data_IF_726208070767
#
_entry.id   IF_726208070767
#
_cell.length_a   1.000
_cell.length_b   1.000
_cell.length_c   1.000
_cell.angle_alpha   90.00
_cell.angle_beta   90.00
_cell.angle_gamma   90.00
#
_symmetry.space_group_name_H-M   'P 1'
#
loop_
_entity.id
_entity.type
_entity.pdbx_description
1 polymer ?
#
# COMPACT_ATOMS: atom_id res chain seq x y z
N UNK A 1 -11.34 -6.15 14.16
CA UNK A 1 -11.25 -7.80 14.18
C UNK A 1 -11.48 -7.74 12.91
N UNK A 2 -10.63 -9.11 12.30
CA UNK A 2 -10.97 -9.19 10.71
C UNK A 2 -10.54 -8.36 10.05
N UNK A 3 -10.93 -7.59 9.45
CA UNK A 3 -9.89 -6.62 8.47
C UNK A 3 -9.93 -4.94 9.03
N UNK A 4 -9.77 -5.23 10.25
CA UNK A 4 -9.34 -3.85 11.00
C UNK A 4 -7.87 -3.54 11.86
N UNK A 5 -7.09 -3.11 11.43
CA UNK A 5 -5.89 -3.22 11.81
C UNK A 5 -6.02 -2.13 12.84
N UNK A 6 -5.83 -1.98 14.08
CA UNK A 6 -5.29 -0.92 14.61
C UNK A 6 -3.44 -0.38 14.94
N UNK A 7 -3.27 1.18 14.50
CA UNK A 7 -2.10 1.22 14.30
C UNK A 7 -1.62 1.84 15.64
N UNK A 8 -0.28 1.29 15.53
CA UNK A 8 0.67 1.49 16.54
C UNK A 8 2.05 2.50 15.82
N UNK A 9 2.71 2.94 16.88
CA UNK A 9 3.90 3.80 16.61
C UNK A 9 4.55 2.38 16.01
N UNK A 10 5.11 1.27 17.55
CA UNK A 10 6.06 0.87 17.03
C UNK A 10 5.98 -0.50 16.55
N UNK A 11 4.70 -0.30 15.19
CA UNK A 11 4.62 -1.22 14.15
C UNK A 11 5.33 -0.91 12.69
N UNK A 12 6.20 0.40 12.86
CA UNK A 12 6.67 0.74 11.85
C UNK A 12 7.91 0.94 11.69
N UNK A 13 8.72 0.60 13.17
CA UNK A 13 10.52 0.11 13.57
C UNK A 13 10.88 -0.22 12.49
N UNK A 14 10.31 -1.44 11.63
CA UNK A 14 11.56 -2.09 10.85
C UNK A 14 11.07 -1.44 9.31
N UNK A 15 10.15 -0.17 8.84
CA UNK A 15 10.20 0.52 7.79
C UNK A 15 8.24 0.49 7.53
N UNK A 16 8.18 0.17 6.13
CA UNK A 16 6.43 -0.27 5.92
C UNK A 16 5.96 -1.61 6.29
N UNK A 17 4.58 -1.58 6.68
CA UNK A 17 4.05 -2.67 6.65
C UNK A 17 3.59 -3.12 5.33
N UNK A 18 3.58 -4.45 4.52
CA UNK A 18 3.83 -4.16 3.70
C UNK A 18 1.61 -5.68 3.38
N UNK A 19 1.48 -5.67 2.64
CA UNK A 19 0.30 -6.43 2.83
C UNK A 19 0.27 -7.19 0.76
N UNK A 20 0.61 -8.31 0.61
CA UNK A 20 0.72 -8.81 -0.19
C UNK A 20 -0.28 -9.20 -0.65
N UNK A 21 -0.93 -8.75 -2.07
CA UNK A 21 -2.06 -9.69 -2.54
C UNK A 21 -3.38 -9.53 -1.67
N UNK A 22 -3.53 -8.20 -1.56
CA UNK A 22 -4.96 -7.73 -0.77
C UNK A 22 -6.04 -8.63 -1.10
N UNK A 23 -6.91 -9.18 -0.56
CA UNK A 23 -8.46 -9.73 -1.09
C UNK A 23 -9.09 -8.50 -1.13
N UNK A 24 -9.43 -7.25 -0.23
CA UNK A 24 -10.06 -6.03 -0.68
C UNK A 24 -9.11 -5.11 -1.78
N UNK A 25 -9.71 -4.52 -2.12
CA UNK A 25 -8.79 -3.56 -3.09
C UNK A 25 -9.32 -1.81 -2.64
N UNK A 26 -9.71 -2.10 -1.30
CA UNK A 26 -10.31 -0.53 -0.43
C UNK A 26 -9.65 -0.70 0.89
N UNK A 27 -9.18 0.45 1.17
CA UNK A 27 -8.75 0.65 2.45
C UNK A 27 -9.24 2.13 3.07
N UNK A 28 -9.26 2.37 4.17
CA UNK A 28 -9.73 3.03 4.81
C UNK A 28 -8.62 3.96 6.19
N UNK A 29 -8.40 4.84 6.15
CA UNK A 29 -7.57 5.32 7.72
C UNK A 29 -8.57 6.33 8.20
N UNK A 30 -8.59 5.92 9.15
CA UNK A 30 -9.89 6.65 10.64
C UNK A 30 -9.27 6.92 11.65
N UNK A 31 -9.46 8.25 11.94
CA UNK A 31 -9.15 8.58 13.28
C UNK A 31 -10.27 8.40 14.16
N UNK A 32 -10.23 7.36 15.20
CA UNK A 32 -10.75 7.06 16.38
C UNK A 32 -11.95 7.60 17.19
N UNK A 33 -10.89 9.01 17.05
CA UNK A 33 -12.05 9.75 17.90
C UNK A 33 -12.84 10.82 17.12
N UNK A 34 -12.84 11.17 16.39
CA UNK A 34 -13.39 12.07 15.61
C UNK A 34 -14.35 11.22 14.44
N UNK A 35 -13.38 9.94 14.21
CA UNK A 35 -14.66 9.11 13.56
C UNK A 35 -14.70 9.58 11.54
N UNK A 36 -13.74 10.46 11.56
CA UNK A 36 -13.08 11.21 9.93
C UNK A 36 -11.63 10.25 9.64
N UNK A 37 -12.33 10.72 8.42
CA UNK A 37 -10.24 9.57 7.61
C UNK A 37 -10.94 9.55 6.34
N UNK A 38 -9.83 8.99 5.23
CA UNK A 38 -9.85 8.82 4.10
C UNK A 38 -9.68 7.07 3.50
N UNK A 39 -10.47 7.28 2.71
CA UNK A 39 -10.92 5.90 1.85
C UNK A 39 -10.07 6.10 0.45
N UNK A 40 -9.30 5.01 0.44
CA UNK A 40 -8.78 4.85 -1.31
C UNK A 40 -8.92 3.34 -1.88
N UNK A 41 -9.64 3.21 -2.91
CA UNK A 41 -9.73 2.70 -3.60
C UNK A 41 -8.85 2.24 -4.96
N UNK A 42 -8.19 0.89 -4.80
CA UNK A 42 -7.25 0.82 -5.58
C UNK A 42 -7.55 -0.40 -6.23
N UNK A 43 -8.60 -0.54 -7.33
CA UNK A 43 -8.77 -1.86 -8.03
C UNK A 43 -7.71 -2.90 -9.01
N UNK A 44 -6.92 -1.47 -9.16
CA UNK A 44 -5.34 -2.15 -10.28
C UNK A 44 -4.37 -2.63 -9.70
N UNK A 45 -4.22 -2.72 -8.63
CA UNK A 45 -3.17 -2.69 -8.07
C UNK A 45 -3.47 -3.88 -6.91
N UNK A 46 -2.36 -5.00 -6.69
CA UNK A 46 -2.42 -6.01 -6.03
C UNK A 46 -2.13 -5.88 -4.85
N UNK A 47 -1.61 -5.05 -3.95
CA UNK A 47 -0.97 -5.07 -3.25
C UNK A 47 -0.64 -3.76 -2.20
N UNK A 48 -0.64 -3.76 -1.34
CA UNK A 48 -0.67 -2.08 -0.04
C UNK A 48 0.19 -2.02 0.70
N UNK A 49 1.19 -1.23 0.65
CA UNK A 49 2.01 -0.81 1.77
C UNK A 49 1.36 0.58 2.63
N UNK A 50 1.97 0.73 3.69
CA UNK A 50 0.98 1.74 5.04
C UNK A 50 3.00 2.01 5.73
N UNK A 51 3.03 3.78 5.54
CA UNK A 51 4.25 3.65 6.24
C UNK A 51 4.26 4.92 7.20
N UNK A 52 5.13 5.41 8.10
CA UNK A 52 5.34 6.35 8.76
C UNK A 52 6.51 6.39 9.29
N UNK A 53 7.47 7.19 9.12
CA UNK A 53 8.70 7.11 9.97
C UNK A 53 8.74 6.69 11.25
N UNK A 54 9.88 5.52 11.09
CA UNK A 54 9.77 5.11 12.91
C UNK A 54 9.87 6.18 13.89
N UNK A 55 9.23 5.30 14.78
CA UNK A 55 9.62 6.60 16.15
C UNK A 55 8.35 7.62 16.37
N UNK A 56 7.65 7.34 15.76
CA UNK A 56 6.51 8.35 15.56
C UNK A 56 7.17 9.96 15.33
N UNK A 57 8.24 10.11 14.41
CA UNK A 57 8.62 11.99 14.35
C UNK A 57 8.44 12.71 12.97
N UNK A 58 6.85 11.92 12.42
CA UNK A 58 6.05 12.88 11.79
C UNK A 58 4.59 12.58 11.81
N UNK A 59 3.75 13.49 11.56
CA UNK A 59 2.61 13.64 11.99
C UNK A 59 1.85 12.96 10.79
N UNK A 60 2.52 12.01 9.38
CA UNK A 60 1.35 11.67 8.27
C UNK A 60 1.46 10.09 8.63
N UNK A 61 1.01 9.51 7.60
CA UNK A 61 1.05 8.18 7.23
C UNK A 61 0.74 8.22 5.35
N UNK A 62 1.48 7.09 4.75
CA UNK A 62 1.67 7.23 3.72
C UNK A 62 0.32 5.54 3.49
N UNK A 63 -0.37 5.83 2.24
CA UNK A 63 -1.24 4.52 1.80
C UNK A 63 -0.85 4.29 0.63
N UNK A 64 0.05 3.43 0.59
CA UNK A 64 0.69 2.90 -0.96
C UNK A 64 0.12 1.77 -1.49
N UNK A 65 -0.92 1.97 -3.01
CA UNK A 65 -0.74 0.93 -3.54
C UNK A 65 0.15 0.57 -4.36
N UNK A 66 0.18 -0.43 -5.06
CA UNK A 66 1.57 -1.43 -5.36
C UNK A 66 0.96 -2.61 -6.33
N UNK A 67 1.72 -2.34 -7.57
CA UNK A 67 1.94 -3.88 -8.12
C UNK A 67 3.56 -3.74 -8.30
N UNK A 68 4.06 -4.74 -8.04
CA UNK A 68 5.68 -5.55 -7.67
C UNK A 68 5.79 -4.91 -6.55
N UNK A 69 6.93 -5.25 -6.05
CA UNK A 69 7.30 -5.23 -4.78
C UNK A 69 8.71 -4.53 -4.17
N UNK A 70 9.21 -4.66 -3.32
CA UNK A 70 10.57 -4.27 -2.42
C UNK A 70 11.51 -5.25 -3.29
N UNK A 71 12.93 -5.34 -3.20
CA UNK A 71 13.56 -6.82 -3.70
C UNK A 71 13.79 -7.57 -2.24
N UNK A 72 13.62 -8.50 -2.73
CA UNK A 72 13.35 -10.30 -2.12
C UNK A 72 14.94 -10.64 -2.32
N UNK A 73 15.40 -11.29 -1.01
CA UNK A 73 16.88 -11.76 -1.16
C UNK A 73 17.18 -13.06 -2.11
N UNK A 74 15.77 -13.08 -2.85
CA UNK A 74 15.60 -14.52 -3.85
C UNK A 74 15.90 -13.57 -5.12
N UNK A 75 15.87 -12.44 -5.25
CA UNK A 75 15.63 -12.02 -6.72
C UNK A 75 17.32 -12.11 -7.25
N UNK A 76 16.82 -12.53 -8.68
CA UNK A 76 18.38 -12.68 -9.83
C UNK A 76 18.89 -11.39 -10.00
N UNK A 77 18.48 -10.38 -9.31
CA UNK A 77 19.09 -9.13 -9.87
C UNK A 77 18.57 -8.69 -11.45
N UNK A 78 17.84 -9.56 -12.05
CA UNK A 78 17.05 -9.18 -13.34
C UNK A 78 15.93 -8.31 -13.23
N UNK A 79 15.67 -7.31 -13.91
CA UNK A 79 14.20 -6.74 -13.71
C UNK A 79 13.33 -7.05 -13.65
N UNK A 80 13.44 -7.85 -15.02
CA UNK A 80 12.14 -8.81 -16.03
C UNK A 80 11.62 -9.38 -14.86
N UNK A 81 12.53 -10.46 -14.00
CA UNK A 81 12.01 -11.20 -13.58
C UNK A 81 11.67 -10.92 -12.06
N UNK A 82 11.60 -9.82 -11.94
CA UNK A 82 11.01 -9.17 -10.37
C UNK A 82 9.98 -9.25 -10.05
N UNK A 83 9.27 -9.94 -8.96
CA UNK A 83 8.54 -10.17 -8.34
C UNK A 83 7.18 -9.38 -8.70
N UNK A 84 5.79 -9.76 -8.96
CA UNK A 84 4.91 -8.48 -9.41
C UNK A 84 5.30 -7.74 -10.20
N UNK A 85 6.39 -7.86 -11.48
CA UNK A 85 6.61 -6.62 -12.01
C UNK A 85 5.67 -6.84 -13.07
N UNK A 86 4.88 -5.97 -14.02
CA UNK A 86 4.15 -5.50 -15.20
C UNK A 86 5.38 -5.28 -16.07
N UNK A 87 4.92 -6.46 -17.52
CA UNK A 87 5.44 -6.17 -19.15
C UNK A 87 4.47 -5.85 -19.57
N UNK A 88 4.56 -3.91 -20.55
CA UNK A 88 4.04 -3.96 -21.41
C UNK A 88 4.60 -3.79 -22.71
N UNK A 89 3.85 -4.17 -23.44
CA UNK A 89 4.64 -4.48 -25.41
C UNK A 89 4.78 -2.73 -25.40
N UNK A 90 5.65 -3.33 -26.68
CA UNK A 90 5.71 -1.55 -27.26
C UNK A 90 4.32 -1.45 -28.04
N UNK A 91 3.84 0.05 -28.37
CA UNK A 91 2.85 0.04 -28.40
C UNK A 91 1.25 0.08 -27.74
N UNK A 92 1.39 -0.60 -26.81
CA UNK A 92 0.33 -0.90 -26.11
C UNK A 92 0.69 0.54 -24.47
N UNK A 93 -0.39 -0.16 -24.43
CA UNK A 93 -0.88 1.27 -23.21
C UNK A 93 -1.72 0.08 -21.96
N UNK A 94 -1.39 0.89 -20.93
CA UNK A 94 -2.21 0.29 -19.36
C UNK A 94 -2.87 1.32 -18.92
N UNK A 95 -3.75 0.90 -18.27
CA UNK A 95 -4.36 2.00 -17.05
C UNK A 95 -4.72 1.27 -15.96
N UNK A 96 -4.58 2.44 -15.17
CA UNK A 96 -4.54 2.14 -13.40
C UNK A 96 -5.52 3.12 -12.54
N UNK A 97 -6.50 2.72 -11.73
CA UNK A 97 -7.12 3.65 -11.05
C UNK A 97 -7.20 3.86 -10.09
N UNK A 98 -6.90 4.91 -9.19
CA UNK A 98 -6.72 5.14 -7.70
C UNK A 98 -7.67 6.55 -7.20
N UNK A 99 -8.69 5.86 -6.41
CA UNK A 99 -9.83 6.89 -6.32
C UNK A 99 -9.76 7.22 -4.90
N UNK A 100 -9.28 8.53 -4.17
CA UNK A 100 -9.57 8.73 -3.20
C UNK A 100 -10.44 9.74 -2.50
N UNK A 101 -11.16 8.95 -1.29
CA UNK A 101 -12.58 10.02 -0.71
C UNK A 101 -12.47 10.05 0.62
N UNK A 102 -12.90 11.25 1.05
CA UNK A 102 -13.24 11.92 2.25
C UNK A 102 -13.88 11.22 3.23
N UNK A 103 -13.57 10.66 4.00
CA UNK A 103 -14.43 10.02 5.13
C UNK A 103 -15.07 11.55 6.44
N UNK A 104 -16.25 12.13 6.21
CA UNK A 104 -16.28 13.41 7.29
C UNK A 104 -16.91 13.11 8.14
#
# INVERSE_FOLDING_TARGET
>A
EGNTLPLTIPMFDQDAVFFEKTNSHRVSFLNTVTEKGVSVYYPDFESLAIWTPAGGKAPFLCLEPWNGSAIFHQDDDVFAHKHGIIALEAGKEATYHLEISLIE
#
